data_IF_115608098258
#
_entry.id   IF_115608098258
#
_cell.length_a   1.000
_cell.length_b   1.000
_cell.length_c   1.000
_cell.angle_alpha   90.00
_cell.angle_beta   90.00
_cell.angle_gamma   90.00
#
_symmetry.space_group_name_H-M   'P 1'
#
loop_
_entity.id
_entity.type
_entity.pdbx_description
1 polymer ?
#
# COMPACT_ATOMS: atom_id res chain seq x y z
N UNK A 1 18.85 9.88 18.84
CA UNK A 1 17.38 10.68 17.99
C UNK A 1 16.24 10.10 19.47
N UNK A 2 16.00 11.66 20.03
CA UNK A 2 14.98 11.28 21.21
C UNK A 2 13.67 11.27 20.69
N UNK A 3 13.08 10.16 21.20
CA UNK A 3 11.23 9.99 20.83
C UNK A 3 10.35 10.98 21.09
N UNK A 4 10.50 12.55 20.86
CA UNK A 4 9.93 13.49 21.16
C UNK A 4 10.01 14.42 19.87
N UNK A 5 10.29 13.72 18.51
CA UNK A 5 10.73 14.41 17.19
C UNK A 5 9.43 14.15 16.13
N UNK A 6 9.23 12.49 16.64
CA UNK A 6 7.67 12.30 15.51
C UNK A 6 5.93 12.40 16.70
N UNK A 7 5.74 13.46 17.61
CA UNK A 7 5.07 13.55 17.96
C UNK A 7 3.30 13.70 17.28
N UNK A 8 2.73 12.41 16.64
CA UNK A 8 1.53 12.57 16.67
C UNK A 8 0.78 12.73 18.32
N UNK A 9 0.48 14.41 18.13
CA UNK A 9 -0.68 14.42 19.09
C UNK A 9 -2.13 13.66 18.82
N UNK A 10 -2.17 12.47 19.91
CA UNK A 10 -3.52 12.04 20.07
C UNK A 10 -4.31 12.94 20.63
N UNK A 11 -5.78 13.32 20.38
CA UNK A 11 -6.93 14.04 21.13
C UNK A 11 -6.69 13.26 22.18
N UNK A 12 -6.51 14.00 23.52
CA UNK A 12 -7.01 13.38 24.74
C UNK A 12 -8.76 13.59 25.17
N UNK A 13 -9.71 13.74 24.67
CA UNK A 13 -10.78 14.07 24.82
C UNK A 13 -11.71 12.86 24.33
N UNK A 14 -11.90 11.89 25.25
CA UNK A 14 -12.72 10.65 24.86
C UNK A 14 -14.15 11.03 25.03
N UNK A 15 -14.57 12.27 25.14
CA UNK A 15 -15.83 12.34 25.33
C UNK A 15 -16.43 12.70 23.75
N UNK A 16 -15.68 12.30 22.28
CA UNK A 16 -16.00 12.29 20.94
C UNK A 16 -16.19 11.03 20.63
N UNK A 17 -16.08 10.25 21.45
CA UNK A 17 -16.23 8.43 21.12
C UNK A 17 -17.54 8.13 21.44
N UNK A 18 -18.29 8.53 22.54
CA UNK A 18 -19.66 8.16 22.72
C UNK A 18 -20.56 8.08 21.34
N UNK A 19 -20.78 7.01 21.21
CA UNK A 19 -21.71 6.82 20.00
C UNK A 19 -23.31 7.21 20.75
N UNK A 20 -23.52 8.63 19.51
CA UNK A 20 -25.07 9.07 20.43
C UNK A 20 -25.86 8.22 19.40
N UNK A 21 -26.91 7.39 20.13
CA UNK A 21 -27.93 6.86 19.24
C UNK A 21 -28.06 5.37 19.28
N UNK A 22 -28.94 4.74 18.76
CA UNK A 22 -28.84 3.42 17.94
C UNK A 22 -28.70 3.40 16.82
N UNK A 23 -27.33 1.90 16.40
CA UNK A 23 -27.40 1.85 15.20
C UNK A 23 -28.59 1.94 14.52
N UNK A 24 -28.63 2.86 13.05
CA UNK A 24 -28.82 2.86 11.72
C UNK A 24 -29.22 1.93 11.19
N UNK A 25 -29.57 0.60 11.41
CA UNK A 25 -29.31 -1.04 10.73
C UNK A 25 -29.60 -0.48 9.37
N UNK A 26 -31.14 0.38 8.82
CA UNK A 26 -31.03 0.55 7.59
C UNK A 26 -30.13 1.26 6.42
N UNK A 27 -29.08 2.40 7.13
CA UNK A 27 -28.48 2.60 6.27
C UNK A 27 -26.92 1.55 6.18
N UNK A 28 -26.86 0.21 6.82
CA UNK A 28 -26.20 -0.77 6.30
C UNK A 28 -26.44 -1.31 5.11
N UNK A 29 -27.88 -1.09 4.45
CA UNK A 29 -28.23 -1.77 3.30
C UNK A 29 -27.63 -1.15 2.22
N UNK A 30 -27.52 0.28 2.64
CA UNK A 30 -26.64 1.40 1.08
C UNK A 30 -25.17 1.70 1.73
N UNK A 31 -24.50 1.96 2.80
CA UNK A 31 -23.42 2.31 3.06
C UNK A 31 -22.73 0.74 3.18
N UNK A 32 -21.03 1.49 2.87
CA UNK A 32 -20.25 0.01 3.41
C UNK A 32 -19.94 0.72 5.06
N UNK A 33 -19.23 -0.71 5.50
CA UNK A 33 -19.13 -0.47 6.91
C UNK A 33 -17.65 -1.09 7.37
N UNK A 34 -16.75 -0.30 8.02
CA UNK A 34 -15.79 -1.04 8.91
C UNK A 34 -15.75 -1.79 10.42
N UNK A 35 -15.39 -3.37 10.38
CA UNK A 35 -16.17 -4.24 11.06
C UNK A 35 -14.43 -4.12 11.92
N UNK A 36 -15.04 -4.24 13.59
CA UNK A 36 -13.50 -4.57 14.41
C UNK A 36 -14.02 -5.03 15.31
N UNK A 37 -12.84 -5.90 16.24
CA UNK A 37 -13.02 -6.46 17.53
C UNK A 37 -13.08 -5.51 18.55
N UNK A 38 -13.24 -6.18 19.93
CA UNK A 38 -13.31 -5.51 21.23
C UNK A 38 -13.11 -4.38 21.50
N UNK A 39 -10.97 -5.06 21.62
CA UNK A 39 -10.08 -4.51 22.03
C UNK A 39 -9.18 -3.69 21.03
N UNK A 40 -10.00 -3.40 20.14
CA UNK A 40 -9.65 -2.05 19.22
C UNK A 40 -10.25 -0.72 19.76
N UNK A 41 -9.41 0.13 20.23
CA UNK A 41 -9.94 1.35 20.58
C UNK A 41 -10.38 2.52 19.53
N UNK A 42 -11.63 3.51 18.78
CA UNK A 42 -11.33 4.52 18.45
C UNK A 42 -10.15 5.41 18.37
N UNK A 43 -9.65 5.53 18.84
CA UNK A 43 -8.47 6.02 19.29
C UNK A 43 -7.25 5.46 18.06
N UNK A 44 -7.14 4.81 18.27
CA UNK A 44 -5.95 3.82 17.14
C UNK A 44 -7.26 3.83 15.56
N UNK A 45 -8.15 3.73 15.36
CA UNK A 45 -8.63 3.73 13.98
C UNK A 45 -8.49 5.62 13.62
N UNK A 46 -8.67 6.24 14.42
CA UNK A 46 -8.50 7.63 14.26
C UNK A 46 -7.02 8.17 13.88
N UNK A 47 -5.92 7.72 14.92
CA UNK A 47 -4.53 7.94 14.64
C UNK A 47 -3.67 7.08 12.94
N UNK A 48 -4.50 5.55 12.71
CA UNK A 48 -4.57 4.97 11.55
C UNK A 48 -4.96 6.56 10.13
N UNK A 49 -6.22 6.80 10.12
CA UNK A 49 -7.23 7.49 9.52
C UNK A 49 -6.06 9.08 9.21
N UNK A 50 -5.57 9.56 10.46
CA UNK A 50 -4.56 10.43 10.86
C UNK A 50 -3.08 10.78 9.90
N UNK A 51 -2.94 9.04 9.67
CA UNK A 51 -1.42 8.82 9.06
C UNK A 51 -2.10 8.72 7.62
N UNK A 52 -3.14 8.81 6.97
CA UNK A 52 -3.19 8.46 5.65
C UNK A 52 -4.26 10.49 4.68
N UNK A 53 -4.58 11.05 5.96
CA UNK A 53 -5.19 12.57 5.35
C UNK A 53 -4.34 13.19 6.76
N UNK A 54 -3.94 14.25 6.29
CA UNK A 54 -3.84 15.29 7.40
C UNK A 54 -4.68 16.06 7.66
N UNK A 55 -6.02 16.17 7.14
CA UNK A 55 -8.03 16.43 7.16
C UNK A 55 -8.45 15.19 8.11
N UNK A 56 -7.85 14.25 8.48
CA UNK A 56 -8.73 13.63 9.10
C UNK A 56 -9.15 13.43 10.31
N UNK A 57 -9.67 13.32 11.24
CA UNK A 57 -9.63 13.92 12.88
C UNK A 57 -11.25 13.41 12.85
N UNK A 58 -11.56 13.91 14.41
CA UNK A 58 -12.76 13.86 14.91
C UNK A 58 -13.59 14.94 14.46
N UNK A 59 -15.02 14.98 13.68
CA UNK A 59 -15.23 16.31 13.92
C UNK A 59 -17.05 16.45 14.18
N UNK A 60 -16.85 15.54 15.34
CA UNK A 60 -18.04 15.91 16.08
C UNK A 60 -18.64 13.80 16.76
N UNK A 61 -19.63 14.11 18.02
CA UNK A 61 -19.92 13.04 18.43
C UNK A 61 -19.63 11.66 17.39
N UNK A 62 -18.76 10.69 17.62
CA UNK A 62 -18.69 9.79 16.88
C UNK A 62 -18.93 9.87 15.27
N UNK A 63 -18.25 10.80 15.28
CA UNK A 63 -18.24 11.22 13.70
C UNK A 63 -16.83 11.09 13.26
N UNK A 64 -15.72 9.97 12.58
CA UNK A 64 -14.31 10.58 12.36
C UNK A 64 -14.28 11.13 10.54
N UNK A 65 -14.16 11.91 10.46
CA UNK A 65 -13.06 12.45 9.19
C UNK A 65 -12.71 11.56 8.73
N UNK A 66 -12.04 10.97 7.49
CA UNK A 66 -11.18 10.39 6.53
C UNK A 66 -10.47 11.54 5.31
N UNK A 67 -11.29 12.01 5.40
CA UNK A 67 -10.83 13.45 4.07
C UNK A 67 -12.44 14.19 4.08
N UNK A 68 -12.63 15.18 3.29
CA UNK A 68 -13.15 16.17 2.93
C UNK A 68 -14.20 15.48 2.34
N UNK A 69 -15.18 15.34 2.92
CA UNK A 69 -16.89 14.57 2.75
C UNK A 69 -16.84 13.39 2.97
N UNK A 70 -15.93 12.83 3.42
CA UNK A 70 -15.85 11.25 3.70
C UNK A 70 -15.61 11.00 5.21
N UNK A 71 -16.69 10.21 5.91
CA UNK A 71 -16.69 10.14 7.25
C UNK A 71 -17.28 8.62 7.74
N UNK A 72 -16.41 8.37 8.75
CA UNK A 72 -16.81 7.17 9.59
C UNK A 72 -17.68 7.41 10.98
N UNK A 73 -19.02 6.70 10.68
CA UNK A 73 -19.93 7.28 11.99
C UNK A 73 -20.25 6.15 12.69
N UNK A 74 -19.44 6.21 13.74
CA UNK A 74 -20.06 4.88 15.27
C UNK A 74 -18.87 5.35 15.96
N UNK A 75 -18.20 4.61 17.09
CA UNK A 75 -18.42 2.62 16.53
C UNK A 75 -20.00 2.77 17.72
N UNK A 76 -20.83 1.67 16.64
CA UNK A 76 -21.82 0.99 17.64
C UNK A 76 -20.94 0.04 17.60
N UNK A 77 -21.83 -0.65 19.11
CA UNK A 77 -21.65 -2.34 19.06
C UNK A 77 -22.31 -3.47 18.35
N UNK A 78 -21.90 -4.52 18.03
CA UNK A 78 -22.24 -5.64 17.37
C UNK A 78 -22.80 -6.77 18.08
N UNK A 79 -24.13 -6.82 18.44
CA UNK A 79 -24.93 -7.81 19.05
C UNK A 79 -25.02 -9.05 18.74
N UNK A 80 -25.48 -10.28 19.31
CA UNK A 80 -25.24 -11.59 18.94
C UNK A 80 -26.69 -11.35 17.28
N UNK A 81 -27.54 -10.75 17.52
CA UNK A 81 -28.67 -10.21 16.12
C UNK A 81 -28.31 -10.10 15.29
N UNK A 82 -27.21 -8.83 15.45
CA UNK A 82 -26.89 -8.00 14.13
C UNK A 82 -25.60 -8.90 13.50
N UNK A 83 -25.02 -9.74 14.37
CA UNK A 83 -23.79 -10.55 13.64
C UNK A 83 -24.71 -11.45 12.83
N UNK A 84 -25.81 -12.23 13.26
CA UNK A 84 -26.37 -13.27 12.57
C UNK A 84 -27.29 -12.82 11.20
N UNK A 85 -27.46 -11.27 11.51
CA UNK A 85 -28.82 -10.89 10.16
C UNK A 85 -27.53 -9.99 9.15
N UNK A 86 -26.24 -9.79 9.57
CA UNK A 86 -25.61 -8.95 8.78
C UNK A 86 -24.27 -10.68 8.51
N UNK A 87 -24.42 -11.68 9.15
CA UNK A 87 -23.13 -12.92 8.67
C UNK A 87 -22.06 -12.20 9.10
N UNK A 88 -22.03 -11.78 10.35
CA UNK A 88 -20.63 -11.44 10.87
C UNK A 88 -19.75 -12.30 11.24
N UNK A 89 -18.51 -11.95 11.90
CA UNK A 89 -17.72 -13.05 12.14
C UNK A 89 -18.09 -13.54 13.75
N UNK A 90 -17.67 -14.07 14.45
CA UNK A 90 -17.74 -14.07 15.57
C UNK A 90 -17.32 -13.02 16.76
N UNK A 91 -16.20 -12.87 16.52
CA UNK A 91 -15.41 -11.44 16.64
C UNK A 91 -15.04 -10.46 16.50
N UNK A 92 -16.42 -9.89 15.57
CA UNK A 92 -17.15 -8.63 15.13
C UNK A 92 -18.21 -8.14 16.35
N UNK A 93 -17.21 -7.07 16.85
CA UNK A 93 -17.76 -6.85 18.59
C UNK A 93 -17.98 -5.32 18.08
N UNK A 94 -17.99 -4.03 16.81
CA UNK A 94 -17.45 -3.44 16.66
C UNK A 94 -18.14 -2.95 15.28
N UNK A 95 -18.60 -1.50 14.47
CA UNK A 95 -18.94 -1.39 13.42
C UNK A 95 -19.30 -0.09 13.48
N UNK A 96 -18.48 0.86 12.15
CA UNK A 96 -18.52 1.84 11.68
C UNK A 96 -18.86 1.85 10.50
N UNK A 97 -19.47 3.02 9.73
CA UNK A 97 -20.75 3.12 8.77
C UNK A 97 -19.71 4.27 7.94
N UNK A 98 -19.25 4.02 6.91
CA UNK A 98 -18.82 4.63 6.06
C UNK A 98 -19.79 5.56 5.31
N UNK A 99 -19.91 7.02 5.30
CA UNK A 99 -20.95 7.93 4.71
C UNK A 99 -19.74 8.39 3.47
N UNK A 100 -20.08 8.21 2.56
CA UNK A 100 -19.38 8.62 1.40
C UNK A 100 -20.20 8.59 0.07
N UNK A 101 -20.25 9.05 -0.76
CA UNK A 101 -21.36 9.76 -1.61
C UNK A 101 -20.92 8.52 -3.05
N UNK A 102 -21.43 7.55 -3.19
CA UNK A 102 -21.05 6.74 -4.57
C UNK A 102 -20.44 7.05 -5.40
N UNK A 103 -19.37 6.34 -5.98
CA UNK A 103 -18.43 7.38 -7.06
C UNK A 103 -18.09 6.36 -7.62
N UNK A 104 -18.97 5.70 -9.34
CA UNK A 104 -18.68 4.38 -9.95
C UNK A 104 -18.17 4.66 -11.03
N UNK A 105 -17.18 3.67 -11.59
CA UNK A 105 -16.96 3.88 -13.16
C UNK A 105 -17.42 2.47 -13.85
N UNK A 106 -16.16 2.20 -14.93
CA UNK A 106 -16.77 0.45 -15.34
C UNK A 106 -16.56 -0.52 -14.94
N UNK A 107 -16.85 -1.37 -16.03
CA UNK A 107 -17.40 -2.79 -14.97
C UNK A 107 -15.67 -3.45 -15.01
N UNK A 108 -15.87 -4.56 -13.78
CA UNK A 108 -14.42 -5.10 -13.22
C UNK A 108 -14.16 -5.87 -14.63
N UNK A 109 -12.34 -6.23 -15.30
CA UNK A 109 -11.95 -6.41 -16.44
C UNK A 109 -12.55 -7.54 -16.14
N UNK A 110 -12.83 -8.83 -16.82
CA UNK A 110 -12.73 -10.41 -16.87
C UNK A 110 -11.25 -10.91 -16.59
N UNK A 111 -9.91 -10.35 -16.66
CA UNK A 111 -8.97 -10.81 -16.16
C UNK A 111 -8.43 -10.33 -14.93
N UNK A 112 -9.21 -9.84 -13.95
CA UNK A 112 -9.25 -8.98 -13.21
C UNK A 112 -9.92 -9.86 -12.20
N UNK A 113 -10.97 -10.53 -12.50
CA UNK A 113 -12.06 -11.37 -11.60
C UNK A 113 -10.93 -12.19 -10.67
N UNK A 114 -11.51 -12.34 -9.56
CA UNK A 114 -10.70 -13.42 -8.62
C UNK A 114 -9.59 -13.22 -7.92
N UNK A 115 -9.27 -11.88 -8.58
CA UNK A 115 -7.43 -11.17 -8.07
C UNK A 115 -7.68 -10.66 -6.51
N UNK A 116 -8.88 -9.48 -6.68
CA UNK A 116 -8.89 -8.51 -5.41
C UNK A 116 -10.65 -8.82 -5.12
N UNK A 117 -10.40 -9.36 -3.61
CA UNK A 117 -12.37 -9.51 -3.11
C UNK A 117 -12.41 -8.17 -3.18
N UNK A 118 -12.03 -6.71 -2.61
CA UNK A 118 -12.62 -5.52 -3.28
C UNK A 118 -13.44 -5.41 -4.37
N UNK A 119 -12.27 -5.51 -5.47
CA UNK A 119 -13.06 -5.62 -6.71
C UNK A 119 -14.11 -6.26 -7.10
N UNK A 120 -13.39 -7.32 -6.70
CA UNK A 120 -15.07 -8.68 -7.10
C UNK A 120 -16.33 -7.96 -6.30
N UNK A 121 -15.87 -7.11 -5.04
CA UNK A 121 -17.41 -6.74 -4.48
C UNK A 121 -18.32 -5.54 -5.95
N UNK A 122 -17.47 -5.39 -6.94
CA UNK A 122 -17.92 -3.84 -7.63
C UNK A 122 -18.37 -5.01 -9.40
N UNK A 123 -18.43 -5.82 -9.54
CA UNK A 123 -18.33 -6.85 -10.95
C UNK A 123 -18.73 -5.45 -12.22
N UNK A 124 -20.01 -4.77 -11.95
CA UNK A 124 -20.69 -4.06 -12.87
C UNK A 124 -20.04 -2.55 -12.92
N UNK A 125 -19.74 -2.00 -11.81
CA UNK A 125 -19.24 -0.85 -11.69
C UNK A 125 -18.20 -0.52 -10.79
N UNK A 126 -17.01 -0.29 -11.18
CA UNK A 126 -15.93 -0.73 -10.15
C UNK A 126 -16.41 1.32 -8.95
N UNK A 127 -15.49 1.11 -8.04
CA UNK A 127 -15.45 2.25 -7.35
C UNK A 127 -14.64 3.20 -7.47
N UNK A 128 -14.59 4.43 -8.11
CA UNK A 128 -13.87 5.42 -8.52
C UNK A 128 -13.83 7.00 -7.59
N UNK A 129 -13.00 7.55 -8.00
CA UNK A 129 -12.63 9.43 -6.90
C UNK A 129 -12.72 8.63 -5.41
N UNK A 130 -12.85 9.70 -4.27
CA UNK A 130 -13.03 9.46 -3.76
C UNK A 130 -13.55 8.22 -2.48
N UNK A 131 -14.87 7.75 -3.10
CA UNK A 131 -14.90 6.60 -2.33
C UNK A 131 -14.02 5.47 -3.01
N UNK A 132 -13.51 5.06 -3.83
CA UNK A 132 -12.20 4.10 -4.11
C UNK A 132 -11.42 4.79 -3.04
N UNK A 133 -10.92 5.71 -2.72
CA UNK A 133 -9.96 6.60 -2.12
C UNK A 133 -10.28 6.10 -0.79
N UNK A 134 -11.29 5.84 -0.18
CA UNK A 134 -11.82 5.84 0.82
C UNK A 134 -11.44 4.31 1.53
N UNK A 135 -12.60 3.64 0.42
CA UNK A 135 -12.03 2.14 0.04
C UNK A 135 -10.80 1.52 0.48
N UNK A 136 -9.76 1.99 0.04
CA UNK A 136 -8.48 1.42 -0.02
C UNK A 136 -8.12 1.99 1.34
N UNK A 137 -8.15 3.29 1.88
CA UNK A 137 -8.07 3.71 3.37
C UNK A 137 -8.62 2.56 4.27
N UNK A 138 -9.75 2.13 4.36
CA UNK A 138 -10.52 1.70 5.10
C UNK A 138 -10.12 -0.29 4.90
N UNK A 139 -9.49 -0.31 3.87
CA UNK A 139 -8.58 -1.56 3.84
C UNK A 139 -7.43 -1.48 4.08
N UNK A 140 -6.59 -0.89 4.30
CA UNK A 140 -5.46 -0.44 5.01
C UNK A 140 -5.40 -0.34 6.42
N UNK A 141 -6.75 0.46 7.53
CA UNK A 141 -7.06 0.04 8.54
C UNK A 141 -7.03 -0.87 8.96
N UNK A 142 -8.33 -1.82 8.28
CA UNK A 142 -8.59 -2.76 9.01
C UNK A 142 -7.84 -4.22 8.78
N UNK A 143 -6.95 -3.89 7.46
CA UNK A 143 -5.67 -4.71 7.65
C UNK A 143 -4.91 -4.60 9.44
N UNK A 144 -4.48 -3.32 9.34
CA UNK A 144 -3.34 -3.15 11.00
C UNK A 144 -4.22 -3.53 11.85
N UNK A 145 -5.27 -3.33 12.42
CA UNK A 145 -6.34 -4.00 13.05
C UNK A 145 -7.04 -5.19 12.93
N UNK A 146 -6.89 -6.49 12.36
CA UNK A 146 -7.05 -7.08 12.01
C UNK A 146 -8.40 -7.15 11.90
N UNK A 147 -8.81 -6.11 11.55
CA UNK A 147 -11.16 -5.91 11.02
C UNK A 147 -11.21 -6.67 9.75
N UNK A 148 -12.06 -5.88 9.21
CA UNK A 148 -13.20 -6.37 8.22
C UNK A 148 -13.38 -5.50 7.60
N UNK A 149 -13.84 -5.38 6.45
CA UNK A 149 -14.98 -4.18 5.30
C UNK A 149 -15.80 -4.70 5.08
N UNK A 150 -17.39 -4.49 5.51
CA UNK A 150 -18.50 -4.94 5.10
C UNK A 150 -18.51 -4.59 3.78
N UNK A 151 -18.73 -4.59 2.59
CA UNK A 151 -19.04 -3.75 1.05
C UNK A 151 -20.35 -3.75 1.12
N UNK A 152 -21.00 -2.96 0.81
CA UNK A 152 -21.98 -2.61 0.09
C UNK A 152 -21.70 -3.08 -1.39
N UNK A 153 -22.28 -4.20 -2.22
CA UNK A 153 -21.46 -4.64 -4.11
C UNK A 153 -22.97 -4.13 -4.85
N UNK A 154 -22.64 -4.02 -6.08
CA UNK A 154 -23.47 -3.20 -6.82
C UNK A 154 -24.50 -3.50 -6.92
N UNK A 155 -26.33 -2.84 -6.98
CA UNK A 155 -27.15 -3.22 -7.42
C UNK A 155 -27.42 -4.21 -8.63
N UNK A 156 -26.84 -4.33 -9.02
CA UNK A 156 -27.04 -4.64 -10.68
C UNK A 156 -26.66 -6.17 -11.07
N UNK A 157 -27.89 -6.66 -10.29
CA UNK A 157 -27.67 -8.44 -10.77
C UNK A 157 -28.59 -8.40 -12.12
N UNK A 158 -28.54 -8.78 -13.21
CA UNK A 158 -29.44 -8.72 -14.69
C UNK A 158 -30.24 -9.28 -14.06
N UNK A 159 -30.67 -10.40 -13.30
CA UNK A 159 -31.41 -11.53 -13.03
C UNK A 159 -32.15 -10.89 -12.36
N UNK A 160 -33.10 -10.25 -12.92
CA UNK A 160 -34.58 -9.89 -11.72
C UNK A 160 -34.82 -10.25 -10.40
N UNK A 161 -33.98 -10.49 -9.61
CA UNK A 161 -34.68 -11.02 -8.49
C UNK A 161 -35.03 -9.82 -7.09
N UNK A 162 -36.39 -10.30 -6.73
CA UNK A 162 -37.10 -9.40 -6.09
C UNK A 162 -36.75 -8.65 -4.86
N UNK A 163 -37.30 -7.75 -4.16
CA UNK A 163 -37.32 -7.09 -2.66
C UNK A 163 -36.46 -8.02 -2.00
N UNK A 164 -36.60 -8.69 -1.64
CA UNK A 164 -35.90 -9.79 -0.76
C UNK A 164 -34.81 -10.31 -0.52
N UNK A 165 -34.04 -10.28 -1.77
CA UNK A 165 -32.46 -9.87 -2.00
C UNK A 165 -31.63 -8.73 -1.30
N UNK A 166 -32.01 -7.67 -1.24
CA UNK A 166 -31.51 -6.59 -0.78
C UNK A 166 -30.28 -6.44 0.19
N UNK A 167 -30.75 -7.57 1.85
CA UNK A 167 -30.13 -7.58 2.33
C UNK A 167 -29.03 -9.13 2.83
N UNK A 168 -29.13 -9.49 1.34
CA UNK A 168 -27.66 -10.63 0.99
C UNK A 168 -26.49 -9.98 0.28
N UNK A 169 -26.59 -8.58 -0.01
CA UNK A 169 -25.76 -8.10 -1.15
C UNK A 169 -24.23 -7.88 -0.26
N UNK A 170 -24.41 -7.36 0.89
CA UNK A 170 -22.92 -6.90 1.92
C UNK A 170 -22.02 -8.15 1.23
N UNK A 171 -20.74 -7.66 1.29
CA UNK A 171 -19.81 -8.93 0.94
C UNK A 171 -18.40 -8.52 2.05
N UNK A 172 -18.51 -9.48 3.15
CA UNK A 172 -17.28 -8.99 3.80
C UNK A 172 -15.59 -9.70 3.23
N UNK A 173 -15.26 -8.25 3.45
CA UNK A 173 -13.61 -8.12 2.52
C UNK A 173 -12.73 -8.74 4.24
N UNK A 174 -12.32 -9.47 4.74
CA UNK A 174 -11.37 -9.34 5.68
C UNK A 174 -10.00 -9.59 5.01
N UNK A 175 -9.13 -8.22 5.45
CA UNK A 175 -7.48 -8.24 4.82
C UNK A 175 -6.91 -9.30 5.62
N UNK A 176 -5.79 -9.85 5.13
CA UNK A 176 -4.99 -10.69 5.99
C UNK A 176 -3.95 -9.75 6.64
N UNK A 177 -3.53 -9.56 7.96
CA UNK A 177 -2.91 -8.81 8.56
C UNK A 177 -1.24 -9.17 8.54
N UNK A 178 -0.74 -10.64 7.64
CA UNK A 178 0.53 -10.98 7.33
C UNK A 178 0.39 -10.89 6.22
N UNK A 179 -0.25 -9.93 5.13
CA UNK A 179 -0.10 -9.79 4.19
C UNK A 179 0.85 -8.80 3.56
N UNK A 180 1.12 -7.76 4.50
CA UNK A 180 2.07 -6.67 4.59
C UNK A 180 3.54 -7.16 5.08
N UNK A 181 3.92 -7.67 3.92
CA UNK A 181 5.62 -8.33 4.05
C UNK A 181 6.71 -6.98 3.84
N UNK A 182 6.62 -5.72 2.98
CA UNK A 182 7.15 -5.50 2.36
C UNK A 182 7.46 -4.31 3.17
N UNK A 183 8.32 -3.29 3.63
CA UNK A 183 8.67 -2.11 4.25
C UNK A 183 9.79 -1.05 3.44
N UNK A 184 9.15 0.46 3.02
CA UNK A 184 10.04 1.32 3.07
C UNK A 184 10.61 2.25 4.09
N UNK A 185 11.86 2.55 3.80
CA UNK A 185 12.97 3.41 4.66
C UNK A 185 13.37 4.54 3.85
N UNK A 186 12.37 5.70 4.00
CA UNK A 186 12.51 6.59 4.03
C UNK A 186 13.20 7.85 4.72
N UNK A 187 14.26 8.45 4.38
CA UNK A 187 15.67 8.41 4.87
C UNK A 187 16.42 9.93 4.48
N UNK A 188 16.73 10.82 5.35
CA UNK A 188 17.99 12.15 4.78
C UNK A 188 18.74 11.77 3.85
N UNK A 189 19.46 10.36 3.88
CA UNK A 189 20.94 10.09 3.48
C UNK A 189 21.12 9.28 2.48
N UNK A 190 21.41 9.17 1.51
CA UNK A 190 21.43 8.51 0.51
C UNK A 190 22.76 7.78 0.82
N UNK A 191 22.85 6.05 1.11
CA UNK A 191 23.68 5.34 1.12
C UNK A 191 24.33 5.28 -0.37
N UNK A 192 25.64 4.83 -0.86
CA UNK A 192 26.12 4.11 -1.56
C UNK A 192 25.91 2.96 -1.99
N UNK A 193 25.55 2.51 -3.25
CA UNK A 193 25.68 0.63 -3.13
C UNK A 193 26.42 -0.05 -2.53
N UNK A 194 27.55 0.04 -2.44
CA UNK A 194 28.64 -0.61 -1.72
C UNK A 194 28.27 -0.59 -0.21
N UNK A 195 28.36 0.97 0.42
CA UNK A 195 27.89 0.79 1.85
C UNK A 195 26.96 -0.05 2.63
N UNK A 196 25.72 0.36 1.46
CA UNK A 196 24.18 -0.44 1.18
C UNK A 196 24.34 -1.84 1.12
N UNK A 197 25.45 -2.86 0.35
CA UNK A 197 25.64 -3.44 0.18
C UNK A 197 26.75 -4.77 1.47
N UNK A 198 27.38 -3.92 1.71
CA UNK A 198 27.97 -4.01 3.08
C UNK A 198 26.83 -4.40 4.26
N UNK A 199 26.15 -3.28 4.61
CA UNK A 199 25.29 -3.39 5.83
C UNK A 199 24.73 -4.05 5.62
N UNK A 200 23.69 -4.87 4.48
CA UNK A 200 22.88 -5.74 4.29
C UNK A 200 23.34 -7.02 4.39
N UNK A 201 24.68 -7.50 3.84
CA UNK A 201 25.30 -8.48 3.97
C UNK A 201 25.18 -9.32 5.34
N UNK A 202 25.28 -8.13 6.56
CA UNK A 202 25.07 -8.91 7.76
C UNK A 202 23.91 -9.28 8.34
N UNK A 203 22.66 -9.65 7.42
CA UNK A 203 21.12 -10.20 7.74
C UNK A 203 20.83 -10.77 6.45
N UNK A 204 21.65 -10.37 5.23
CA UNK A 204 21.32 -11.24 3.66
C UNK A 204 22.34 -11.64 3.36
N UNK A 205 22.80 -12.47 3.37
CA UNK A 205 24.32 -13.47 3.08
C UNK A 205 23.93 -13.58 1.54
N UNK A 206 24.81 -13.62 1.19
CA UNK A 206 25.17 -13.50 -0.72
C UNK A 206 23.93 -12.45 -1.08
N UNK A 207 24.06 -11.31 -0.79
CA UNK A 207 23.41 -9.79 -1.06
C UNK A 207 24.13 -9.39 -2.20
N UNK A 208 24.16 -9.23 -3.61
CA UNK A 208 24.68 -8.84 -4.53
C UNK A 208 23.72 -7.90 -5.42
N UNK A 209 24.56 -6.66 -5.70
CA UNK A 209 24.00 -5.55 -6.59
C UNK A 209 23.80 -5.65 -7.68
N UNK A 210 22.36 -5.78 -7.95
CA UNK A 210 21.96 -5.43 -9.79
C UNK A 210 22.25 -4.77 -10.18
N UNK A 211 23.27 -4.61 -11.29
CA UNK A 211 23.72 -3.20 -12.15
C UNK A 211 22.76 -3.11 -12.94
N UNK A 212 21.44 -3.69 -13.05
CA UNK A 212 20.35 -4.11 -14.27
C UNK A 212 19.39 -2.04 -13.55
N UNK A 213 19.11 -1.14 -15.38
CA UNK A 213 18.68 -0.07 -14.91
C UNK A 213 17.23 -0.40 -14.15
N UNK A 214 16.71 0.10 -13.28
CA UNK A 214 15.57 -0.66 -12.83
C UNK A 214 14.31 -0.02 -13.70
N UNK A 215 13.35 -1.26 -14.16
CA UNK A 215 12.03 -0.76 -14.70
C UNK A 215 11.63 0.21 -14.28
N UNK A 216 12.14 1.83 -14.96
CA UNK A 216 11.50 2.59 -14.49
C UNK A 216 11.82 4.30 -14.53
N UNK A 217 13.17 3.54 -14.95
CA UNK A 217 13.75 4.81 -16.31
C UNK A 217 13.25 4.70 -17.29
N UNK A 218 12.10 5.25 -17.84
CA UNK A 218 11.46 4.62 -18.69
C UNK A 218 12.55 5.28 -20.22
N UNK A 219 13.76 4.83 -20.47
CA UNK A 219 14.67 4.80 -21.47
C UNK A 219 15.19 3.35 -21.85
N UNK A 220 16.08 2.69 -20.90
CA UNK A 220 16.59 1.56 -21.04
C UNK A 220 15.39 0.57 -21.28
N UNK A 221 14.30 0.30 -20.55
CA UNK A 221 13.05 -0.75 -20.81
C UNK A 221 12.93 -0.63 -21.90
N UNK A 222 12.75 0.27 -22.96
CA UNK A 222 11.73 0.57 -24.40
C UNK A 222 12.92 -0.54 -25.21
N UNK A 223 14.06 -0.15 -25.15
CA UNK A 223 14.88 -0.65 -25.84
C UNK A 223 15.27 -2.34 -26.30
N UNK A 224 15.06 -2.63 -24.87
CA UNK A 224 15.20 -4.25 -24.67
C UNK A 224 14.28 -5.03 -24.96
N UNK A 225 12.72 -4.19 -25.41
CA UNK A 225 11.93 -5.05 -25.14
C UNK A 225 11.69 -5.95 -26.52
N UNK A 226 11.13 -7.12 -26.08
CA UNK A 226 11.34 -8.24 -27.48
C UNK A 226 9.71 -7.61 -28.45
N UNK A 227 9.70 -7.88 -29.65
CA UNK A 227 9.06 -8.08 -30.74
C UNK A 227 7.46 -7.55 -30.10
N UNK A 228 6.88 -9.16 -29.70
CA UNK A 228 6.03 -9.61 -28.47
C UNK A 228 5.67 -8.53 -27.45
N UNK A 229 6.87 -8.44 -26.56
CA UNK A 229 6.16 -6.87 -25.91
C UNK A 229 6.00 -5.81 -26.37
N UNK A 230 6.63 -4.96 -27.40
CA UNK A 230 6.41 -4.22 -28.31
C UNK A 230 4.95 -4.37 -28.83
N UNK A 231 4.52 -5.03 -29.34
CA UNK A 231 3.00 -5.09 -30.06
C UNK A 231 2.23 -5.48 -29.18
N UNK A 232 2.03 -5.63 -28.14
CA UNK A 232 0.91 -5.68 -27.02
C UNK A 232 0.81 -4.27 -26.21
N UNK A 233 2.21 -3.71 -26.21
CA UNK A 233 2.55 -2.54 -25.68
C UNK A 233 1.34 -1.15 -26.79
N UNK A 234 2.03 -1.42 -28.21
CA UNK A 234 0.78 -0.69 -29.17
C UNK A 234 -0.36 -1.14 -29.14
N UNK A 235 -0.79 -2.25 -28.92
CA UNK A 235 -2.54 -2.60 -28.63
C UNK A 235 -3.11 -2.11 -27.50
N UNK A 236 -2.45 -1.73 -26.56
CA UNK A 236 -2.65 -1.03 -25.05
C UNK A 236 -3.12 0.18 -25.03
N UNK A 237 -1.81 0.87 -25.69
CA UNK A 237 -1.42 2.74 -25.31
C UNK A 237 -1.72 3.19 -26.99
N UNK A 238 -1.53 2.19 -28.14
CA UNK A 238 -1.64 2.90 -29.19
C UNK A 238 -0.17 3.44 -29.89
N UNK A 239 -0.15 3.37 -31.52
CA UNK A 239 0.75 3.80 -31.58
C UNK A 239 1.65 5.28 -31.88
N UNK A 240 0.91 6.18 -31.79
CA UNK A 240 1.67 7.22 -31.41
C UNK A 240 1.67 7.64 -30.13
N UNK A 241 1.02 7.01 -29.17
CA UNK A 241 1.24 7.44 -27.63
C UNK A 241 2.86 6.73 -27.55
N UNK A 242 3.20 5.47 -27.96
CA UNK A 242 4.21 4.84 -28.34
C UNK A 242 5.37 5.33 -28.58
N UNK A 243 5.51 6.28 -29.95
CA UNK A 243 6.52 6.61 -30.55
C UNK A 243 6.80 8.42 -29.70
N UNK A 244 5.63 8.59 -29.11
CA UNK A 244 5.96 10.05 -28.00
C UNK A 244 6.73 9.25 -27.02
N UNK A 245 6.09 8.22 -26.21
CA UNK A 245 7.39 7.90 -25.38
C UNK A 245 8.65 7.50 -25.92
N UNK A 246 8.87 6.86 -26.84
CA UNK A 246 10.34 6.86 -27.29
C UNK A 246 10.79 8.31 -28.00
N UNK A 247 10.52 8.87 -28.33
CA UNK A 247 11.32 10.01 -28.87
C UNK A 247 11.08 11.14 -27.48
N UNK A 248 10.53 10.81 -26.13
CA UNK A 248 10.67 11.40 -25.33
C UNK A 248 12.22 10.92 -24.46
N UNK A 249 12.47 9.75 -24.68
CA UNK A 249 13.50 8.79 -24.18
C UNK A 249 14.97 9.16 -24.36
N UNK A 250 14.89 9.13 -26.28
CA UNK A 250 16.02 9.10 -26.89
C UNK A 250 16.43 11.12 -26.42
N UNK A 251 15.47 12.03 -26.71
CA UNK A 251 16.12 12.93 -26.11
C UNK A 251 16.64 13.42 -24.40
N UNK A 252 15.88 12.19 -23.55
CA UNK A 252 16.56 12.50 -22.11
C UNK A 252 17.72 11.76 -22.09
N UNK A 253 17.73 10.76 -23.06
CA UNK A 253 19.37 10.18 -23.36
C UNK A 253 20.66 11.03 -24.06
N UNK A 254 19.99 11.67 -25.04
CA UNK A 254 20.73 12.93 -25.55
C UNK A 254 21.32 14.03 -24.78
N UNK A 255 20.48 14.29 -24.47
CA UNK A 255 20.32 15.46 -22.93
C UNK A 255 21.69 14.87 -21.92
N UNK A 256 21.37 14.10 -21.54
CA UNK A 256 22.57 13.09 -20.47
C UNK A 256 23.81 12.82 -21.12
N UNK A 257 23.49 12.66 -22.26
CA UNK A 257 25.21 12.33 -22.88
C UNK A 257 25.90 13.41 -23.17
N UNK A 258 24.95 14.73 -23.90
CA UNK A 258 25.49 15.66 -23.34
C UNK A 258 26.36 16.63 -22.23
N UNK A 259 25.56 16.31 -21.76
CA UNK A 259 25.47 16.30 -19.75
C UNK A 259 27.08 15.78 -19.16
N UNK A 260 27.08 14.37 -19.79
CA UNK A 260 28.45 13.86 -18.82
C UNK A 260 29.67 14.26 -19.98
N UNK A 261 29.45 14.69 -21.35
CA UNK A 261 30.30 14.97 -22.40
C UNK A 261 31.16 16.42 -21.76
N UNK A 262 30.39 17.64 -21.71
CA UNK A 262 30.45 18.58 -20.87
C UNK A 262 31.24 18.47 -19.52
N UNK A 263 30.78 18.10 -18.86
CA UNK A 263 31.32 17.87 -17.14
C UNK A 263 32.99 16.66 -17.58
N UNK A 264 33.51 15.80 -18.82
CA UNK A 264 33.80 15.32 -19.10
C UNK A 264 35.03 16.41 -19.40
N UNK A 265 34.63 17.28 -19.98
CA UNK A 265 35.87 18.43 -21.20
C UNK A 265 35.87 19.27 -19.91
N UNK A 266 35.34 19.73 -18.63
CA UNK A 266 35.50 20.04 -17.66
C UNK A 266 36.66 19.63 -17.05
N UNK A 267 36.62 18.47 -16.68
CA UNK A 267 37.73 18.18 -15.79
C UNK A 267 36.50 17.86 -14.75
N UNK A 268 35.82 18.10 -14.69
CA UNK A 268 34.68 17.42 -13.65
C UNK A 268 34.60 16.03 -13.74
N UNK A 269 34.58 15.08 -12.26
CA UNK A 269 33.87 13.76 -11.93
C UNK A 269 32.39 14.15 -11.97
N UNK A 270 31.87 13.35 -13.64
CA UNK A 270 30.10 13.58 -13.41
C UNK A 270 29.87 12.21 -12.31
N UNK A 271 30.15 12.65 -11.04
CA UNK A 271 28.84 11.61 -10.70
C UNK A 271 27.91 11.30 -11.34
N UNK A 272 27.53 10.05 -11.95
CA UNK A 272 26.24 9.50 -12.28
C UNK A 272 25.56 9.56 -10.91
N UNK A 273 24.51 10.71 -11.17
CA UNK A 273 23.53 10.25 -10.52
C UNK A 273 22.91 9.18 -11.10
N UNK A 274 22.87 8.23 -10.80
CA UNK A 274 21.96 6.77 -10.61
C UNK A 274 20.66 7.23 -10.54
N UNK A 275 19.39 7.09 -10.96
CA UNK A 275 18.46 7.77 -10.66
C UNK A 275 17.71 6.40 -9.50
N UNK A 276 18.53 5.54 -9.35
CA UNK A 276 18.55 4.59 -8.50
C UNK A 276 19.68 3.45 -8.78
N UNK A 277 19.48 2.00 -7.87
CA UNK A 277 20.03 0.98 -7.67
C UNK A 277 19.18 -0.09 -6.77
N UNK A 278 19.55 -1.61 -6.79
CA UNK A 278 18.98 -2.29 -6.24
C UNK A 278 19.92 -3.11 -6.17
N UNK A 279 19.59 -4.27 -4.71
CA UNK A 279 20.72 -4.75 -3.58
C UNK A 279 19.64 -6.28 -3.92
N UNK A 280 20.02 -7.69 -4.17
CA UNK A 280 19.04 -8.74 -3.97
C UNK A 280 19.89 -9.88 -3.37
N UNK A 281 19.23 -10.61 -2.35
CA UNK A 281 19.39 -11.87 -1.90
C UNK A 281 18.55 -12.77 -1.70
N UNK A 282 18.89 -14.15 -1.88
CA UNK A 282 17.70 -15.23 -1.35
C UNK A 282 17.41 -14.99 0.06
N UNK A 283 15.98 -15.19 -0.08
CA UNK A 283 15.10 -15.45 1.08
C UNK A 283 16.27 -16.57 2.20
N UNK A 284 16.56 -17.78 1.29
CA UNK A 284 17.37 -18.94 1.77
C UNK A 284 18.11 -19.73 1.47
N UNK A 285 19.68 -19.26 1.68
CA UNK A 285 20.90 -19.67 0.69
C UNK A 285 20.38 -20.74 0.50
N UNK A 286 19.89 -22.21 1.55
CA UNK A 286 19.89 -23.14 0.83
C UNK A 286 18.40 -23.64 0.42
N UNK A 287 17.63 -23.14 0.16
CA UNK A 287 16.56 -23.23 -0.54
C UNK A 287 16.08 -22.05 -1.87
N UNK A 288 16.92 -23.42 -3.09
CA UNK A 288 16.95 -22.67 -4.35
C UNK A 288 15.04 -22.12 -5.12
N UNK A 289 14.19 -22.94 -4.51
CA UNK A 289 12.85 -23.25 -4.65
C UNK A 289 12.37 -21.53 -3.71
N UNK A 290 12.48 -21.23 -3.26
CA UNK A 290 12.21 -19.94 -2.60
C UNK A 290 12.96 -18.82 -3.27
N UNK A 291 12.04 -17.69 -3.02
CA UNK A 291 12.24 -15.95 -3.91
C UNK A 291 13.43 -15.70 -3.09
N UNK A 292 13.76 -14.27 -3.15
CA UNK A 292 14.39 -13.50 -2.93
C UNK A 292 13.84 -12.15 -2.26
N UNK A 293 14.59 -11.47 -1.68
CA UNK A 293 14.48 -10.13 -0.54
C UNK A 293 14.83 -9.27 -2.08
N UNK A 294 14.80 -8.13 -2.20
CA UNK A 294 15.12 -7.33 -3.31
C UNK A 294 15.09 -5.53 -1.91
N UNK A 295 16.30 -5.06 -2.53
CA UNK A 295 15.98 -3.81 -1.39
C UNK A 295 16.44 -2.84 -2.33
N UNK A 296 15.42 -2.09 -3.16
CA UNK A 296 15.35 -1.07 -4.37
C UNK A 296 15.87 0.64 -3.78
N UNK A 297 16.53 1.25 -4.26
CA UNK A 297 17.39 2.55 -3.19
C UNK A 297 16.83 3.50 -4.91
N UNK A 298 15.95 4.46 -4.44
CA UNK A 298 15.98 5.60 -5.27
C UNK A 298 15.36 6.67 -4.53
N UNK A 299 15.23 7.98 -5.33
CA UNK A 299 15.24 9.12 -4.35
C UNK A 299 13.20 8.75 -4.55
N UNK A 300 12.47 9.56 -3.43
CA UNK A 300 11.11 9.32 -3.00
C UNK A 300 10.68 10.63 -3.54
N UNK A 301 9.80 11.17 -4.47
CA UNK A 301 8.77 11.89 -5.00
C UNK A 301 8.05 12.11 -4.59
N UNK A 302 6.97 11.12 -3.75
CA UNK A 302 6.00 11.15 -3.12
C UNK A 302 6.28 11.16 -1.26
N UNK A 303 6.08 11.74 -0.65
CA UNK A 303 6.01 10.90 0.84
C UNK A 303 5.24 10.75 1.66
N UNK A 304 4.96 9.61 2.06
CA UNK A 304 3.46 9.67 2.87
C UNK A 304 3.54 10.10 4.21
N UNK A 305 2.37 10.68 4.73
CA UNK A 305 1.87 11.76 5.40
C UNK A 305 2.83 11.77 6.57
N UNK A 306 2.96 10.45 7.02
CA UNK A 306 3.91 10.07 8.08
C UNK A 306 5.08 10.58 8.31
N UNK A 307 5.33 10.72 7.29
CA UNK A 307 7.06 11.24 7.13
C UNK A 307 7.42 12.67 7.04
N UNK A 308 6.08 13.29 6.39
CA UNK A 308 6.76 14.47 5.94
C UNK A 308 6.95 15.37 7.21
N UNK A 309 6.44 15.08 8.15
CA UNK A 309 6.33 15.48 9.55
C UNK A 309 7.79 15.63 10.21
N UNK A 310 8.80 15.11 9.17
CA UNK A 310 10.29 14.90 9.48
C UNK A 310 10.87 16.37 9.43
N UNK A 311 11.74 16.87 10.06
CA UNK A 311 12.67 17.89 9.81
C UNK A 311 13.28 17.64 8.46
N UNK A 312 13.94 17.14 7.88
CA UNK A 312 15.18 16.54 6.55
C UNK A 312 13.73 16.53 5.35
N UNK A 313 12.37 16.10 5.45
CA UNK A 313 11.41 16.04 5.17
C UNK A 313 11.22 16.98 3.76
N UNK A 314 11.31 18.01 3.85
CA UNK A 314 11.31 19.21 3.14
C UNK A 314 12.60 19.66 1.83
N UNK A 315 14.05 19.01 2.16
CA UNK A 315 15.05 18.33 1.45
C UNK A 315 15.20 17.22 0.34
N UNK A 316 14.02 16.17 0.45
CA UNK A 316 13.97 15.77 -0.12
C UNK A 316 14.43 14.51 0.74
N UNK A 317 13.75 12.80 0.39
CA UNK A 317 14.22 11.91 0.74
C UNK A 317 14.97 10.62 0.12
N UNK A 318 15.91 10.19 0.14
CA UNK A 318 15.77 8.56 -0.15
C UNK A 318 14.86 7.68 0.24
N UNK A 319 14.42 6.79 -0.24
CA UNK A 319 13.50 5.57 0.06
C UNK A 319 14.35 4.74 -0.56
N UNK A 320 14.17 3.68 0.66
CA UNK A 320 14.67 2.15 0.59
C UNK A 320 13.57 1.12 0.52
N UNK A 321 13.38 0.50 -0.54
CA UNK A 321 12.14 -0.26 -0.54
C UNK A 321 12.53 -1.96 -0.41
N UNK A 322 12.50 -2.01 0.69
CA UNK A 322 12.67 -3.91 0.89
C UNK A 322 11.41 -4.68 0.38
N UNK A 323 11.73 -5.41 -0.27
CA UNK A 323 10.97 -6.06 -1.41
C UNK A 323 10.70 -7.93 -1.12
N UNK A 324 9.85 -8.59 -0.80
CA UNK A 324 9.99 -9.58 -1.11
C UNK A 324 9.71 -10.45 -2.46
N UNK A 325 10.06 -10.91 -2.96
CA UNK A 325 10.16 -11.77 -4.15
C UNK A 325 9.87 -12.85 -4.49
N UNK A 326 8.58 -13.73 -4.52
CA UNK A 326 8.19 -14.95 -4.19
C UNK A 326 8.61 -15.27 -5.54
N UNK A 327 9.68 -16.89 -5.88
CA UNK A 327 8.87 -17.14 -7.06
C UNK A 327 8.12 -17.33 -8.45
N UNK A 328 7.11 -17.39 -8.16
CA UNK A 328 5.85 -17.12 -8.50
C UNK A 328 5.25 -15.96 -7.70
N UNK A 329 4.69 -14.95 -8.69
CA UNK A 329 3.87 -14.18 -8.02
C UNK A 329 2.46 -14.31 -7.95
N UNK A 330 2.10 -15.33 -8.14
CA UNK A 330 1.17 -16.08 -7.69
C UNK A 330 0.67 -16.35 -5.99
N UNK A 331 2.12 -16.73 -5.39
CA UNK A 331 2.14 -17.17 -3.85
C UNK A 331 2.13 -15.72 -3.52
N UNK A 332 1.89 -14.75 -3.96
CA UNK A 332 1.16 -13.68 -2.94
C UNK A 332 0.07 -13.37 -3.08
N UNK A 333 -0.85 -14.57 -3.74
CA UNK A 333 -2.24 -14.63 -2.78
C UNK A 333 -2.36 -15.46 -1.62
N UNK A 334 -2.57 -14.78 -0.58
CA UNK A 334 -3.21 -15.41 0.76
C UNK A 334 -3.52 -16.96 0.68
N UNK A 335 -4.79 -16.92 -0.02
CA UNK A 335 -5.57 -18.25 -0.59
C UNK A 335 -5.05 -18.87 -1.35
N UNK A 336 -4.07 -18.94 -2.04
CA UNK A 336 -3.67 -19.89 -3.18
C UNK A 336 -2.11 -20.44 -1.92
N UNK A 337 -1.92 -19.63 -0.78
CA UNK A 337 -0.49 -19.92 -0.49
C UNK A 337 -0.43 -21.22 0.03
N UNK A 338 0.67 -22.72 -0.05
CA UNK A 338 1.04 -23.55 0.14
C UNK A 338 1.77 -23.39 1.82
N UNK A 339 2.11 -24.16 2.83
CA UNK A 339 2.16 -24.26 3.99
C UNK A 339 3.88 -23.93 3.68
N UNK A 340 4.49 -24.14 2.80
CA UNK A 340 6.30 -24.05 2.20
C UNK A 340 6.12 -22.44 2.04
N UNK A 341 5.32 -21.83 1.45
CA UNK A 341 5.10 -20.44 0.76
C UNK A 341 5.06 -19.41 1.98
N UNK A 342 4.05 -20.28 3.00
CA UNK A 342 3.66 -19.11 4.44
C UNK A 342 5.11 -19.16 5.03
N UNK A 343 5.72 -20.40 5.16
CA UNK A 343 7.50 -20.18 6.07
C UNK A 343 7.98 -19.58 5.52
N UNK A 344 8.58 -19.38 3.90
CA UNK A 344 9.09 -18.77 2.93
C UNK A 344 9.06 -17.06 3.04
N UNK A 345 7.11 -16.73 3.45
CA UNK A 345 6.80 -15.27 3.53
C UNK A 345 7.17 -14.99 5.29
N UNK A 346 7.16 -15.72 5.86
CA UNK A 346 7.59 -15.79 7.43
C UNK A 346 8.95 -14.95 7.59
N UNK A 347 9.73 -15.93 6.84
CA UNK A 347 10.93 -15.98 7.08
C UNK A 347 11.51 -14.17 5.83
N UNK A 348 10.85 -14.29 5.27
CA UNK A 348 11.12 -12.98 4.46
C UNK A 348 10.69 -11.46 5.25
N UNK A 349 9.51 -11.62 6.02
CA UNK A 349 9.11 -10.65 6.69
C UNK A 349 10.14 -10.21 7.51
N UNK A 350 10.72 -11.33 8.60
CA UNK A 350 12.18 -11.15 9.71
C UNK A 350 12.51 -10.64 8.89
N UNK A 351 13.29 -11.18 7.80
CA UNK A 351 14.20 -10.66 7.54
C UNK A 351 14.46 -8.77 7.00
N UNK A 352 13.15 -8.47 6.01
CA UNK A 352 13.19 -7.49 5.77
C UNK A 352 12.82 -6.76 6.78
N UNK A 353 12.18 -6.98 8.09
CA UNK A 353 12.54 -6.13 9.42
C UNK A 353 13.91 -5.84 9.90
N UNK A 354 14.63 -6.70 10.19
CA UNK A 354 15.52 -6.65 10.21
C UNK A 354 16.72 -5.52 8.95
N UNK A 355 16.20 -5.87 7.93
CA UNK A 355 17.31 -4.71 6.86
C UNK A 355 16.34 -3.55 6.95
N UNK A 356 15.53 -3.25 7.33
CA UNK A 356 14.55 -2.10 7.78
C UNK A 356 15.32 -1.27 9.14
N UNK A 357 15.28 -2.13 9.97
CA UNK A 357 16.06 -1.60 11.39
C UNK A 357 17.88 -0.91 10.73
N UNK A 358 18.38 -1.85 10.26
CA UNK A 358 19.66 -1.92 10.13
C UNK A 358 19.81 -0.37 8.95
N UNK A 359 18.90 -0.17 8.09
CA UNK A 359 18.68 0.98 7.00
C UNK A 359 18.31 2.43 7.82
N UNK A 360 17.35 2.02 8.55
CA UNK A 360 16.80 3.50 9.49
C UNK A 360 17.68 3.85 10.55
N UNK A 361 18.36 3.08 10.99
CA UNK A 361 19.63 3.32 11.97
C UNK A 361 20.71 3.62 11.20
N UNK A 362 20.83 3.33 9.85
CA UNK A 362 22.15 3.98 8.68
C UNK A 362 21.99 5.13 8.19
N UNK A 363 21.05 5.12 7.97
CA UNK A 363 20.70 6.70 7.09
C UNK A 363 19.61 7.92 8.04
N UNK A 364 19.27 7.22 9.46
CA UNK A 364 18.50 8.21 10.14
C UNK A 364 17.19 8.19 9.71
N UNK A 365 16.56 6.93 8.84
CA UNK A 365 15.58 7.00 8.02
C UNK A 365 14.16 6.50 8.88
N UNK A 366 13.40 6.30 8.67
CA UNK A 366 11.78 6.03 9.17
C UNK A 366 11.29 4.83 8.56
N UNK A 367 10.90 4.16 9.10
CA UNK A 367 10.29 3.17 8.42
C UNK A 367 8.82 3.05 8.40
N UNK A 368 8.26 2.64 7.01
CA UNK A 368 6.84 2.47 6.75
C UNK A 368 6.47 1.43 5.91
N UNK A 369 5.12 0.64 5.90
CA UNK A 369 4.40 -0.61 5.72
C UNK A 369 4.05 -0.09 4.24
N UNK A 370 3.50 -0.66 3.48
CA UNK A 370 2.39 -0.80 2.05
C UNK A 370 1.70 0.10 2.17
N UNK A 371 0.82 0.21 3.73
CA UNK A 371 0.04 1.16 3.64
C UNK A 371 0.37 2.53 3.90
N UNK A 372 1.29 3.16 4.17
CA UNK A 372 2.00 4.17 4.22
C UNK A 372 2.10 4.49 5.84
N UNK A 373 1.61 3.24 6.69
CA UNK A 373 1.77 3.32 8.53
C UNK A 373 3.26 3.61 8.94
N UNK A 374 3.93 4.29 9.92
CA UNK A 374 4.76 3.75 10.93
C UNK A 374 4.98 2.27 11.14
N UNK A 375 5.91 1.84 10.60
CA UNK A 375 6.17 0.43 11.80
C UNK A 375 7.53 0.82 12.86
N UNK A 376 7.14 0.27 14.09
CA UNK A 376 7.45 0.41 14.93
C UNK A 376 8.68 -0.91 15.03
N UNK A 377 10.04 -0.71 14.66
CA UNK A 377 10.64 -2.10 14.65
C UNK A 377 11.85 -2.09 15.69
#
# INVERSE_FOLDING_TARGET
MSEQDLAISLPTDTSTFSAVGMLPVGKLDDCHALILADDVAPEEVEALAMSQDAQAGWVGASRLQLSPGVELQGPWPVDADLRRLMNLPEWASQIMILECEPQRGGPLPPELTGIDPMADAFPQAQPEGAELLALVRLRAIARRLAGALLLRGDPAHPNGATRVSRRRRSILVQPDPSSSVNLDVYAPVWLTPDATQTLLARVLPGATQRLEPMAGSGAAGLSEMDQAQLERLTELIGADALDRAWRQAEERRRKREAEIARAAAAGEVFEEIRDGYAITGPVDASRRDWGFVEVRVGGAELLPLAVKGAKWASDGAAVYSAIWQPVNAADRDPKRMTPDRRQEREKATGLIERIAVLLAQASGGVPVDEDGFLVAL
#
